data_IF_604315758073
#
_entry.id   IF_604315758073
#
_cell.length_a   1.000
_cell.length_b   1.000
_cell.length_c   1.000
_cell.angle_alpha   90.00
_cell.angle_beta   90.00
_cell.angle_gamma   90.00
#
_symmetry.space_group_name_H-M   'P 1'
#
loop_
_entity.id
_entity.type
_entity.pdbx_description
1 polymer ?
#
# COMPACT_ATOMS: atom_id res chain seq x y z
N UNK A 1 -4.16 -12.95 9.14
CA UNK A 1 -3.56 -11.99 8.14
C UNK A 1 -4.85 -11.06 8.25
N UNK A 2 -4.25 -10.00 7.48
CA UNK A 2 -5.55 -8.50 7.16
C UNK A 2 -4.71 -7.90 5.71
N UNK A 3 -6.05 -8.19 5.41
CA UNK A 3 -5.95 -7.35 3.95
C UNK A 3 -6.36 -6.17 3.78
N UNK A 4 -5.65 -5.07 3.94
CA UNK A 4 -6.26 -3.62 3.36
C UNK A 4 -6.38 -2.89 2.34
N UNK A 5 -7.53 -2.51 1.25
CA UNK A 5 -7.44 -2.34 0.08
C UNK A 5 -8.41 -0.89 0.51
N UNK A 6 -8.70 -0.41 -0.87
CA UNK A 6 -9.19 0.97 -1.05
C UNK A 6 -9.07 1.05 -2.29
N UNK A 7 -10.14 2.10 -3.28
CA UNK A 7 -10.88 2.17 -4.56
C UNK A 7 -10.30 3.98 -4.64
N UNK A 8 -9.39 4.62 -3.85
CA UNK A 8 -8.77 5.68 -4.16
C UNK A 8 -6.78 5.75 -4.83
N UNK A 9 -6.41 6.53 -4.96
CA UNK A 9 -5.34 6.98 -5.35
C UNK A 9 -4.95 7.82 -4.41
N UNK A 10 -5.45 8.09 -2.96
CA UNK A 10 -5.12 9.07 -2.44
C UNK A 10 -4.10 8.14 -1.26
N UNK A 11 -2.99 9.37 -1.30
CA UNK A 11 -1.70 8.46 -0.19
C UNK A 11 -2.33 8.78 0.75
N UNK A 12 -2.69 9.51 1.38
CA UNK A 12 -3.25 9.95 2.79
C UNK A 12 -4.45 8.81 3.30
N UNK A 13 -5.03 8.11 2.36
CA UNK A 13 -5.73 7.14 2.39
C UNK A 13 -5.20 5.65 2.51
N UNK A 14 -3.98 5.42 2.06
CA UNK A 14 -3.38 4.25 1.51
C UNK A 14 -1.77 4.30 2.26
N UNK A 15 -0.71 4.74 2.12
CA UNK A 15 0.62 4.62 2.32
C UNK A 15 0.63 5.12 3.96
N UNK A 16 -0.58 6.29 4.11
CA UNK A 16 -0.22 6.83 5.20
C UNK A 16 -1.01 6.17 6.79
N UNK A 17 -2.01 5.72 6.15
CA UNK A 17 -2.37 4.29 7.06
C UNK A 17 -1.71 3.03 7.29
N UNK A 18 -1.00 2.64 6.03
CA UNK A 18 -0.64 1.13 6.34
C UNK A 18 1.11 2.07 7.15
N UNK A 19 1.26 3.15 6.52
CA UNK A 19 2.59 3.61 7.96
C UNK A 19 1.90 3.07 9.18
N UNK A 20 0.81 4.28 9.49
CA UNK A 20 0.58 4.06 11.05
C UNK A 20 1.05 2.58 11.29
N UNK A 21 -0.45 1.83 11.10
CA UNK A 21 0.01 0.76 11.72
C UNK A 21 1.64 -0.04 11.22
N UNK A 22 2.69 0.16 10.50
CA UNK A 22 3.32 -0.14 11.04
C UNK A 22 4.50 0.87 12.04
N UNK A 23 4.42 1.59 11.77
CA UNK A 23 4.76 2.69 13.11
C UNK A 23 4.27 2.23 14.82
N UNK A 24 3.30 2.00 14.70
CA UNK A 24 2.79 1.36 16.38
C UNK A 24 3.09 0.00 16.28
N UNK A 25 3.70 -0.63 15.35
CA UNK A 25 4.47 -2.14 15.86
C UNK A 25 2.91 -2.79 15.64
N UNK A 26 2.06 -2.66 14.94
CA UNK A 26 0.87 -3.50 15.11
C UNK A 26 0.48 -4.39 13.94
N UNK A 27 1.44 -4.32 13.03
CA UNK A 27 1.63 -5.35 11.89
C UNK A 27 2.88 -5.15 11.19
N UNK A 28 3.31 -6.15 10.41
CA UNK A 28 4.01 -6.15 9.65
C UNK A 28 3.80 -6.14 8.03
N UNK A 29 4.06 -5.72 6.92
CA UNK A 29 3.68 -5.70 5.88
C UNK A 29 4.30 -6.67 4.97
N UNK A 30 3.76 -7.49 4.31
CA UNK A 30 4.09 -8.21 3.69
C UNK A 30 3.99 -8.61 2.00
N UNK A 31 5.07 -9.14 1.45
CA UNK A 31 5.16 -8.64 -0.02
C UNK A 31 3.78 -9.61 -0.93
N UNK A 32 3.26 -9.02 -2.03
CA UNK A 32 2.11 -9.70 -2.62
C UNK A 32 2.44 -9.22 -3.84
N UNK A 33 2.45 -10.54 -5.09
CA UNK A 33 2.19 -9.55 -6.50
C UNK A 33 0.77 -10.07 -7.27
N UNK A 34 0.44 -9.19 -7.70
CA UNK A 34 -0.90 -9.54 -8.59
C UNK A 34 -0.50 -10.17 -9.76
N UNK A 35 -1.41 -11.09 -10.53
CA UNK A 35 -1.49 -11.36 -11.96
C UNK A 35 -1.79 -10.69 -13.03
N UNK A 36 -1.84 -8.95 -12.54
CA UNK A 36 -2.13 -8.04 -13.53
C UNK A 36 -1.00 -6.88 -13.49
N UNK A 37 -0.70 -5.95 -14.39
CA UNK A 37 -0.30 -4.79 -13.79
C UNK A 37 -0.17 -4.27 -12.96
N UNK A 38 0.70 -3.53 -11.82
CA UNK A 38 0.63 -2.93 -10.88
C UNK A 38 1.89 -1.97 -10.56
N UNK A 39 2.27 -1.25 -9.77
CA UNK A 39 3.03 0.23 -9.21
C UNK A 39 3.05 -0.45 -7.85
N UNK A 40 4.49 -0.51 -7.40
CA UNK A 40 4.66 -0.24 -5.75
C UNK A 40 3.91 0.85 -5.28
N UNK A 41 3.95 0.42 -3.81
CA UNK A 41 3.54 1.52 -3.06
C UNK A 41 4.27 2.64 -2.80
N UNK A 42 3.93 3.85 -2.62
CA UNK A 42 5.04 4.96 -2.69
C UNK A 42 5.80 5.18 -1.17
N UNK A 43 7.39 5.19 -1.25
CA UNK A 43 8.09 5.30 0.05
C UNK A 43 8.14 6.77 0.12
N UNK A 44 7.38 7.96 -0.33
CA UNK A 44 7.36 9.39 0.02
C UNK A 44 6.55 10.11 -1.29
N UNK A 45 5.74 11.32 -0.63
CA UNK A 45 4.86 11.92 -1.46
C UNK A 45 4.65 13.33 -0.77
N UNK A 46 4.45 14.31 -1.73
CA UNK A 46 4.60 15.72 -1.59
C UNK A 46 5.19 15.94 -0.01
N UNK A 47 6.54 15.66 0.03
CA UNK A 47 7.11 15.99 1.01
C UNK A 47 6.77 15.48 2.42
N UNK A 48 5.89 14.20 2.26
CA UNK A 48 5.71 12.94 3.45
C UNK A 48 6.81 12.02 2.88
N UNK A 49 7.29 11.45 4.15
CA UNK A 49 8.15 9.88 4.33
C UNK A 49 7.22 8.92 4.65
N UNK A 50 7.18 7.81 3.90
CA UNK A 50 6.46 6.63 3.96
C UNK A 50 7.72 5.49 4.68
N UNK A 51 8.39 5.48 3.90
CA UNK A 51 9.59 4.60 4.49
C UNK A 51 9.75 3.80 3.30
N UNK A 52 11.13 2.56 2.76
CA UNK A 52 10.38 1.51 1.72
C UNK A 52 9.88 0.51 1.92
N UNK A 53 9.45 0.54 3.17
CA UNK A 53 8.92 -1.05 3.34
C UNK A 53 7.62 -1.25 2.67
N UNK A 54 6.92 0.18 2.62
CA UNK A 54 5.65 0.44 1.91
C UNK A 54 5.69 0.28 0.00
N UNK A 55 6.99 -0.17 -0.48
CA UNK A 55 7.03 -0.99 -1.78
C UNK A 55 6.46 -2.25 -1.56
N UNK A 56 6.23 -2.72 -0.63
CA UNK A 56 5.81 -3.93 -0.86
C UNK A 56 4.10 -3.81 -1.37
N UNK A 57 3.28 -2.86 -0.69
CA UNK A 57 2.52 -2.64 -1.16
C UNK A 57 1.67 -2.59 -2.58
N UNK A 58 0.65 -2.66 -2.79
CA UNK A 58 0.18 -2.80 -4.30
C UNK A 58 -0.77 -1.52 -4.80
N UNK A 59 -0.66 -1.11 -5.73
CA UNK A 59 -1.13 0.37 -6.14
C UNK A 59 -1.78 0.04 -7.57
N UNK A 60 -2.82 0.32 -8.19
CA UNK A 60 -3.36 -0.17 -9.32
C UNK A 60 -3.34 1.40 -9.83
N UNK A 61 -3.73 1.63 -11.38
CA UNK A 61 -3.79 2.70 -12.01
C UNK A 61 -4.72 2.69 -13.38
N UNK A 62 -5.45 3.19 -13.77
CA UNK A 62 -6.28 3.60 -14.74
C UNK A 62 -5.50 3.36 -16.19
N UNK A 63 -4.49 3.82 -16.23
CA UNK A 63 -3.35 3.61 -17.33
C UNK A 63 -2.83 2.54 -17.93
N UNK A 64 -2.47 2.09 -16.34
CA UNK A 64 -1.61 0.52 -16.55
C UNK A 64 -2.73 -1.01 -17.19
N UNK A 65 -3.55 -0.95 -17.13
CA UNK A 65 -4.61 -1.84 -17.07
C UNK A 65 -5.82 -1.28 -16.63
N UNK A 66 -6.76 -0.92 -18.16
CA UNK A 66 -8.27 -0.73 -18.15
C UNK A 66 -8.99 -0.93 -16.79
N UNK A 67 -8.47 0.04 -15.58
CA UNK A 67 -8.91 -0.35 -14.27
C UNK A 67 -9.69 0.69 -13.68
N UNK A 68 -10.23 0.92 -12.13
CA UNK A 68 -10.23 1.66 -11.14
C UNK A 68 -8.54 2.15 -10.58
N UNK A 69 -9.00 3.02 -10.10
CA UNK A 69 -7.38 3.38 -9.05
C UNK A 69 -7.78 2.23 -7.91
N UNK A 70 -6.89 2.28 -7.06
CA UNK A 70 -6.49 1.48 -6.10
C UNK A 70 -5.76 0.65 -5.49
N UNK A 71 -5.49 0.35 -4.00
CA UNK A 71 -4.58 -0.08 -3.40
C UNK A 71 -4.73 -1.08 -2.76
N UNK A 72 -3.47 -2.11 -2.44
CA UNK A 72 -3.87 -3.20 -1.66
C UNK A 72 -2.54 -3.31 -0.79
N UNK A 73 -2.64 -3.40 0.23
CA UNK A 73 -1.83 -4.43 1.49
C UNK A 73 -1.88 -5.42 2.27
N UNK A 74 -1.20 -6.38 1.60
CA UNK A 74 -1.22 -7.51 2.91
C UNK A 74 -0.24 -7.65 4.21
N UNK A 75 -1.41 -7.64 5.42
CA UNK A 75 -0.90 -7.32 6.78
C UNK A 75 -0.43 -8.29 7.29
N UNK A 76 0.27 -8.87 8.10
CA UNK A 76 0.44 -9.66 9.07
C UNK A 76 0.67 -8.87 10.78
N UNK A 77 -0.66 -9.19 11.41
CA UNK A 77 -0.84 -8.69 13.07
C UNK A 77 0.80 -9.09 13.62
N UNK A 78 1.44 -8.19 14.63
CA UNK A 78 2.27 -7.98 15.20
C UNK A 78 1.86 -8.85 16.33
N UNK A 79 2.30 -9.95 17.30
CA UNK A 79 2.16 -10.47 18.71
C UNK A 79 2.68 -10.27 19.26
#
# INVERSE_FOLDING_TARGET
MVVYSTCTIAPEENEAVVKYALDQGLAELLPWEPPVPYAPGLTSFSGEEYGPELRKAVRFYPHHFDSEGGFVAVLRRTG
#
